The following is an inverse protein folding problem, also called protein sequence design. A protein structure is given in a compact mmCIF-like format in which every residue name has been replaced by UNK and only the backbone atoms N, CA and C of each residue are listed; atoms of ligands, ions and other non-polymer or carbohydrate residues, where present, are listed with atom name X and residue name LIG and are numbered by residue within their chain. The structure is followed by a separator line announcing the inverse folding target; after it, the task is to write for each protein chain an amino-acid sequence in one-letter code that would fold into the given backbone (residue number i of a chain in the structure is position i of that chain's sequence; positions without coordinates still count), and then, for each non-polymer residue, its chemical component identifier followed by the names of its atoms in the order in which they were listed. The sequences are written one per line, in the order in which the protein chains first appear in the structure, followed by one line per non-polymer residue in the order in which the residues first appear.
data_IF_973802285826
#
_entry.id   IF_973802285826
#
_cell.length_a   1.000
_cell.length_b   1.000
_cell.length_c   1.000
_cell.angle_alpha   90.00
_cell.angle_beta   90.00
_cell.angle_gamma   90.00
#
_symmetry.space_group_name_H-M   'P 1'
#
loop_
_entity.id
_entity.type
_entity.pdbx_description
1 polymer ?
#
# COMPACT_ATOMS: atom_id res chain seq x y z
N UNK A 1 -18.31 9.02 -13.58
CA UNK A 1 -17.87 10.40 -12.84
C UNK A 1 -16.78 10.33 -11.91
N UNK A 2 -16.03 10.84 -12.28
CA UNK A 2 -14.21 10.26 -12.06
C UNK A 2 -14.46 11.62 -10.95
N UNK A 3 -13.91 11.46 -9.33
CA UNK A 3 -13.89 11.67 -8.27
C UNK A 3 -14.63 11.76 -7.15
N UNK A 4 -15.54 10.82 -7.20
CA UNK A 4 -16.24 10.11 -5.46
C UNK A 4 -15.59 9.51 -4.98
N UNK A 5 -15.84 9.02 -3.59
CA UNK A 5 -15.36 8.45 -2.82
C UNK A 5 -16.00 7.14 -3.05
N UNK A 6 -15.16 5.61 -3.05
CA UNK A 6 -15.93 4.69 -3.07
C UNK A 6 -16.92 3.97 -2.70
N UNK A 7 -16.97 4.06 -1.39
CA UNK A 7 -18.38 3.86 -0.56
C UNK A 7 -19.65 4.23 -0.94
N UNK A 8 -19.31 6.05 -1.85
CA UNK A 8 -20.59 6.07 -2.20
C UNK A 8 -20.61 6.32 -3.68
N UNK A 9 -19.80 5.60 -4.26
CA UNK A 9 -20.37 4.72 -5.64
C UNK A 9 -20.29 3.37 -5.29
N UNK A 10 -20.58 2.70 -4.28
CA UNK A 10 -21.59 1.28 -4.13
C UNK A 10 -22.96 2.40 -3.95
N UNK A 11 -22.98 3.25 -2.90
CA UNK A 11 -24.44 3.66 -2.74
C UNK A 11 -24.78 4.51 -3.91
N UNK A 12 -24.56 4.84 -4.79
CA UNK A 12 -24.82 4.76 -6.56
C UNK A 12 -25.53 3.97 -6.69
N UNK A 13 -24.86 3.03 -7.09
CA UNK A 13 -25.02 1.81 -7.41
C UNK A 13 -26.79 1.15 -7.13
N UNK A 14 -27.04 1.18 -5.67
CA UNK A 14 -28.27 1.09 -5.75
C UNK A 14 -29.45 1.94 -5.15
N UNK A 15 -28.87 2.94 -6.15
CA UNK A 15 -30.23 4.14 -6.36
C UNK A 15 -31.27 3.49 -6.98
N UNK A 16 -32.37 3.63 -6.08
CA UNK A 16 -33.63 3.13 -7.01
C UNK A 16 -34.42 1.34 -6.11
N UNK A 17 -33.50 1.46 -5.50
CA UNK A 17 -34.03 -0.07 -4.86
C UNK A 17 -34.96 -0.03 -3.73
N UNK A 18 -36.32 -0.42 -4.14
CA UNK A 18 -37.38 -0.57 -3.25
C UNK A 18 -37.58 -1.71 -2.41
N UNK A 19 -38.43 -0.90 -1.06
CA UNK A 19 -39.30 -2.40 -0.85
C UNK A 19 -40.03 -2.55 -2.10
N UNK A 20 -40.45 -4.53 -1.75
CA UNK A 20 -41.54 -5.30 -2.52
C UNK A 20 -42.56 -5.16 -1.44
N UNK A 21 -44.35 -4.68 -2.05
CA UNK A 21 -45.62 -5.05 -1.39
C UNK A 21 -45.61 -6.28 -1.51
N UNK A 22 -46.08 -6.55 -0.23
CA UNK A 22 -46.87 -8.35 -0.35
C UNK A 22 -45.24 -9.10 0.72
N UNK A 23 -45.50 -10.79 0.73
CA UNK A 23 -44.74 -11.24 1.78
C UNK A 23 -42.97 -11.48 1.08
N UNK A 24 -43.35 -10.87 -0.21
CA UNK A 24 -41.77 -11.12 -0.67
C UNK A 24 -40.59 -9.75 0.01
N UNK A 25 -39.47 -9.84 0.03
CA UNK A 25 -38.46 -9.26 0.17
C UNK A 25 -37.46 -8.66 -0.79
N UNK A 26 -36.89 -7.74 -1.01
CA UNK A 26 -36.04 -7.19 -2.10
C UNK A 26 -35.00 -8.03 -1.67
N UNK A 27 -34.56 -9.08 -2.64
CA UNK A 27 -33.06 -9.63 -2.71
C UNK A 27 -32.16 -8.42 -2.02
N UNK A 28 -32.01 -7.70 -2.63
CA UNK A 28 -30.56 -6.31 -2.71
C UNK A 28 -30.86 -5.89 -1.31
N UNK A 29 -32.36 -5.32 -0.93
CA UNK A 29 -32.04 -4.96 0.65
C UNK A 29 -31.87 -5.44 1.76
N UNK A 30 -32.01 -7.39 1.62
CA UNK A 30 -31.69 -8.37 2.39
C UNK A 30 -30.07 -9.06 2.25
N UNK A 31 -30.15 -8.54 1.36
CA UNK A 31 -28.34 -8.99 1.01
C UNK A 31 -27.41 -7.88 1.93
N UNK A 32 -27.90 -6.79 2.28
CA UNK A 32 -27.33 -5.58 3.24
C UNK A 32 -27.10 -5.92 4.68
N UNK A 33 -28.58 -6.34 4.74
CA UNK A 33 -28.11 -7.37 6.04
C UNK A 33 -27.11 -8.45 6.45
N UNK A 34 -27.75 -9.33 5.44
CA UNK A 34 -26.57 -10.48 5.28
C UNK A 34 -25.23 -9.91 4.85
N UNK A 35 -24.65 -9.30 4.72
CA UNK A 35 -23.39 -8.47 4.60
C UNK A 35 -22.90 -8.12 5.62
N UNK A 36 -23.64 -7.58 6.62
CA UNK A 36 -23.28 -6.81 8.22
C UNK A 36 -23.71 -8.22 8.98
N UNK A 37 -24.43 -9.69 8.91
CA UNK A 37 -24.68 -10.51 9.57
C UNK A 37 -25.45 -10.39 10.55
N UNK A 38 -26.44 -9.88 10.08
CA UNK A 38 -28.18 -9.46 10.40
C UNK A 38 -29.15 -10.53 9.73
N UNK A 39 -28.84 -11.88 9.64
CA UNK A 39 -29.51 -12.22 8.44
C UNK A 39 -30.96 -12.86 9.32
N UNK A 40 -30.90 -12.91 10.24
CA UNK A 40 -32.23 -12.77 11.25
C UNK A 40 -33.28 -11.74 11.16
N UNK A 41 -32.46 -10.57 11.08
CA UNK A 41 -33.43 -9.13 10.95
C UNK A 41 -33.43 -8.74 9.34
N UNK A 42 -33.32 -9.91 8.66
CA UNK A 42 -33.51 -9.21 6.91
C UNK A 42 -35.16 -9.30 6.82
N UNK A 43 -35.93 -8.25 7.36
CA UNK A 43 -37.70 -8.33 7.05
C UNK A 43 -37.47 -6.34 6.57
N UNK A 44 -37.88 -6.32 5.51
CA UNK A 44 -38.34 -4.55 5.09
C UNK A 44 -38.54 -3.90 6.08
N UNK A 45 -39.71 -4.60 6.77
CA UNK A 45 -40.36 -3.64 8.52
C UNK A 45 -39.39 -3.14 9.15
N UNK A 46 -37.88 -3.09 9.13
CA UNK A 46 -36.53 -3.00 10.05
C UNK A 46 -36.17 -1.80 9.50
N UNK A 47 -35.96 -0.54 10.06
CA UNK A 47 -35.43 0.57 9.77
C UNK A 47 -34.12 0.38 9.60
N UNK A 48 -33.92 0.31 7.70
CA UNK A 48 -33.00 -0.23 7.24
C UNK A 48 -31.73 0.54 6.44
N UNK A 49 -32.12 1.69 6.97
CA UNK A 49 -30.66 2.82 6.75
C UNK A 49 -29.51 3.09 7.08
N UNK A 50 -29.08 2.15 8.33
CA UNK A 50 -27.99 1.86 8.46
C UNK A 50 -27.21 0.07 8.22
N UNK A 51 -27.72 -0.20 7.59
CA UNK A 51 -27.74 -1.45 6.84
C UNK A 51 -27.31 -1.08 5.86
N UNK A 52 -27.58 -0.64 4.77
CA UNK A 52 -27.77 0.41 3.81
C UNK A 52 -26.30 1.00 3.49
N UNK A 53 -26.09 2.01 4.36
CA UNK A 53 -25.07 2.51 4.84
C UNK A 53 -23.65 1.74 5.14
N UNK A 54 -24.19 0.86 6.22
CA UNK A 54 -22.80 -0.03 6.48
C UNK A 54 -22.73 -1.25 5.56
N UNK A 55 -23.27 -1.43 4.22
CA UNK A 55 -22.83 -2.35 3.09
C UNK A 55 -22.35 -1.40 1.86
N UNK A 56 -22.47 -0.36 1.82
CA UNK A 56 -22.07 0.84 1.48
C UNK A 56 -20.70 1.28 1.62
N UNK A 57 -20.42 1.43 2.74
CA UNK A 57 -18.91 1.55 3.68
C UNK A 57 -18.23 0.20 3.55
N UNK A 58 -18.47 -1.53 3.70
CA UNK A 58 -17.65 -2.61 3.55
C UNK A 58 -17.53 -2.86 1.80
N UNK A 59 -18.48 -2.24 1.23
CA UNK A 59 -18.54 -2.79 -0.57
C UNK A 59 -17.24 -2.03 -1.30
N UNK A 60 -17.36 -0.65 -0.43
CA UNK A 60 -16.58 0.69 -0.55
C UNK A 60 -15.00 0.33 0.30
N UNK A 61 -14.53 -0.62 0.82
CA UNK A 61 -13.54 -1.07 1.49
C UNK A 61 -12.89 -0.56 2.49
N UNK A 62 -14.35 -0.27 3.66
CA UNK A 62 -14.06 0.68 4.82
C UNK A 62 -15.05 -0.09 5.76
N UNK A 63 -14.70 -0.49 7.30
CA UNK A 63 -15.46 -0.93 7.93
C UNK A 63 -16.31 -0.10 7.90
N UNK A 64 -17.68 -0.55 9.11
CA UNK A 64 -19.19 0.08 9.22
C UNK A 64 -18.93 -0.14 10.88
N UNK A 65 -19.97 0.30 11.36
CA UNK A 65 -20.41 -0.01 12.96
C UNK A 65 -21.09 -1.03 12.90
N UNK A 66 -21.62 -2.09 11.34
CA UNK A 66 -22.27 -3.29 11.86
C UNK A 66 -23.47 -3.14 12.61
N UNK A 67 -24.05 -1.98 13.06
CA UNK A 67 -24.99 -1.63 13.56
C UNK A 67 -26.34 -1.27 12.91
N UNK A 68 -27.68 -1.58 13.24
CA UNK A 68 -28.76 -1.65 12.49
C UNK A 68 -29.44 0.10 12.65
N UNK A 69 -28.85 0.15 13.82
CA UNK A 69 -29.11 1.69 14.53
C UNK A 69 -27.89 2.78 14.04
N UNK A 70 -28.84 3.80 13.49
CA UNK A 70 -28.18 5.18 12.72
C UNK A 70 -27.54 5.99 13.43
N UNK A 71 -28.19 6.23 14.92
CA UNK A 71 -26.88 6.93 15.84
C UNK A 71 -25.43 6.29 16.03
N UNK A 72 -25.34 4.79 16.04
CA UNK A 72 -23.98 4.36 16.01
C UNK A 72 -22.87 5.50 14.62
N UNK A 73 -23.82 5.61 13.90
CA UNK A 73 -22.45 6.39 12.83
C UNK A 73 -22.14 7.67 13.26
N UNK A 74 -22.69 8.00 14.71
CA UNK A 74 -22.86 10.08 15.04
C UNK A 74 -20.94 9.85 16.04
N UNK A 75 -20.44 8.70 15.91
CA UNK A 75 -19.04 8.35 16.58
C UNK A 75 -17.77 7.72 15.64
N UNK A 76 -18.14 7.53 14.19
CA UNK A 76 -17.71 6.40 13.37
C UNK A 76 -16.87 7.34 12.43
N UNK A 77 -15.39 6.98 12.13
CA UNK A 77 -14.81 7.38 11.40
C UNK A 77 -14.25 9.56 12.10
N UNK A 78 -13.81 9.69 11.13
CA UNK A 78 -13.03 11.31 12.15
C UNK A 78 -14.23 12.05 11.80
N UNK A 79 -14.78 13.45 13.10
CA UNK A 79 -15.70 14.33 12.81
C UNK A 79 -15.05 15.34 12.08
N UNK A 80 -15.87 16.01 10.98
CA UNK A 80 -16.03 16.86 10.62
C UNK A 80 -16.89 18.01 10.47
N UNK A 81 -16.47 19.33 10.48
CA UNK A 81 -17.04 20.46 11.01
C UNK A 81 -18.02 21.09 9.21
N UNK A 82 -17.50 20.63 8.03
CA UNK A 82 -17.96 21.08 6.80
C UNK A 82 -18.62 20.66 5.97
N UNK A 83 -19.25 20.26 5.36
CA UNK A 83 -19.87 19.24 4.40
C UNK A 83 -18.97 18.83 3.39
N UNK A 84 -18.68 17.20 3.38
CA UNK A 84 -17.91 16.87 2.10
C UNK A 84 -19.08 15.85 1.57
N UNK A 85 -18.24 16.02 0.25
CA UNK A 85 -19.17 14.64 -0.92
C UNK A 85 -19.07 13.48 -0.28
N UNK A 86 -19.50 13.10 -0.05
CA UNK A 86 -20.24 11.28 0.74
C UNK A 86 -19.19 10.98 2.12
N UNK A 87 -19.46 12.51 2.73
CA UNK A 87 -19.80 12.47 4.32
C UNK A 87 -20.86 11.71 4.79
N UNK A 88 -20.63 10.82 6.09
CA UNK A 88 -21.55 10.22 6.94
C UNK A 88 -22.58 11.68 7.29
N UNK A 89 -23.75 11.21 7.26
CA UNK A 89 -24.55 12.76 8.01
C UNK A 89 -25.68 11.72 9.09
N UNK A 90 -25.57 12.07 10.30
CA UNK A 90 -26.28 11.17 10.89
C UNK A 90 -27.66 12.59 11.52
N UNK A 91 -28.98 12.38 11.51
CA UNK A 91 -30.28 12.72 11.77
C UNK A 91 -30.91 12.07 12.74
N UNK A 92 -30.85 13.24 13.36
CA UNK A 92 -32.68 12.84 14.92
C UNK A 92 -33.26 12.76 13.89
N UNK A 93 -34.35 11.84 14.68
CA UNK A 93 -35.54 11.31 14.40
C UNK A 93 -36.73 10.96 15.29
N UNK A 94 -37.42 11.98 15.52
CA UNK A 94 -38.17 12.90 16.47
C UNK A 94 -38.10 13.21 17.13
N UNK A 95 -38.82 12.84 18.43
CA UNK A 95 -38.11 13.58 19.94
C UNK A 95 -37.61 12.61 20.66
N UNK A 96 -36.72 11.24 20.25
CA UNK A 96 -36.15 10.44 21.16
C UNK A 96 -35.24 10.46 20.63
N UNK A 97 -33.88 10.87 21.50
CA UNK A 97 -32.05 10.80 21.18
C UNK A 97 -31.22 9.40 20.55
N UNK A 98 -32.35 8.22 20.87
CA UNK A 98 -32.18 7.05 20.77
C UNK A 98 -32.25 6.78 19.13
N UNK A 99 -33.21 7.49 18.45
CA UNK A 99 -33.76 7.25 16.86
C UNK A 99 -32.80 8.45 16.02
N UNK A 100 -32.56 7.68 14.26
CA UNK A 100 -31.78 8.27 13.84
C UNK A 100 -32.44 8.60 12.44
N UNK A 101 -31.28 8.83 11.64
CA UNK A 101 -31.40 8.19 10.39
C UNK A 101 -29.70 8.62 9.74
N UNK A 102 -29.59 8.06 9.22
CA UNK A 102 -28.04 7.96 8.66
C UNK A 102 -28.16 7.91 6.95
N UNK A 103 -27.16 8.21 5.97
CA UNK A 103 -26.80 8.70 4.93
C UNK A 103 -26.08 9.42 4.37
N UNK A 104 -25.26 9.56 3.06
CA UNK A 104 -24.07 9.68 2.31
C UNK A 104 -24.54 11.25 1.96
N UNK A 105 -23.77 12.35 1.98
CA UNK A 105 -23.57 13.71 1.66
C UNK A 105 -23.44 13.95 0.26
N UNK A 106 -24.61 14.10 -0.35
CA UNK A 106 -24.32 14.85 -2.26
C UNK A 106 -24.42 15.79 -2.74
N UNK A 107 -25.60 16.63 -1.52
CA UNK A 107 -25.32 18.16 -1.65
C UNK A 107 -25.97 18.68 -0.55
N UNK A 108 -25.63 19.83 -0.16
CA UNK A 108 -25.62 21.15 0.91
C UNK A 108 -26.29 22.85 0.45
N UNK A 109 -26.89 23.32 1.57
CA UNK A 109 -27.41 24.37 1.39
C UNK A 109 -26.93 24.75 2.68
N UNK A 110 -27.30 26.39 2.93
CA UNK A 110 -27.30 27.04 4.32
C UNK A 110 -28.23 26.41 5.32
N UNK A 111 -29.61 25.78 4.71
CA UNK A 111 -30.65 25.14 5.60
C UNK A 111 -30.76 23.91 5.10
N UNK A 112 -30.18 23.00 4.40
CA UNK A 112 -30.38 22.28 4.12
C UNK A 112 -29.41 21.18 3.68
N UNK A 113 -29.34 20.00 3.69
CA UNK A 113 -28.84 18.85 3.28
C UNK A 113 -29.07 17.87 2.31
N UNK A 114 -28.84 17.29 1.37
CA UNK A 114 -29.52 16.11 0.44
C UNK A 114 -28.26 14.98 0.60
N UNK A 115 -29.16 13.78 1.03
CA UNK A 115 -28.26 12.53 1.35
C UNK A 115 -29.21 11.43 0.61
N UNK A 116 -28.04 10.75 -0.18
CA UNK A 116 -28.04 9.51 -0.55
C UNK A 116 -28.83 8.36 0.32
N UNK A 117 -29.44 8.19 0.78
CA UNK A 117 -29.83 6.92 1.82
C UNK A 117 -30.76 6.10 1.41
N UNK A 118 -30.61 4.55 2.54
CA UNK A 118 -31.56 3.80 2.17
C UNK A 118 -32.69 4.18 2.98
N UNK A 119 -33.64 2.91 2.78
CA UNK A 119 -35.22 3.46 3.60
C UNK A 119 -35.47 5.13 3.42
N UNK A 120 -35.55 5.42 2.58
CA UNK A 120 -35.96 7.11 2.52
C UNK A 120 -37.39 6.71 1.87
N UNK A 121 -38.29 6.79 2.52
CA UNK A 121 -39.41 6.17 1.71
C UNK A 121 -39.46 5.26 0.87
N UNK A 122 -38.93 3.96 1.89
CA UNK A 122 -39.07 2.37 1.22
C UNK A 122 -38.25 2.22 0.24
N UNK A 123 -37.33 3.50 0.56
CA UNK A 123 -36.12 2.93 -1.29
C UNK A 123 -34.72 3.87 -0.83
N UNK A 124 -33.85 3.48 -1.49
CA UNK A 124 -32.55 3.88 -1.90
C UNK A 124 -32.59 5.34 -2.59
N UNK A 125 -32.69 6.38 -2.35
CA UNK A 125 -32.85 8.16 -3.04
C UNK A 125 -32.07 8.79 -2.40
N UNK A 126 -32.33 9.76 -2.99
CA UNK A 126 -31.76 11.08 -2.73
C UNK A 126 -32.90 11.92 -2.54
N UNK A 127 -32.59 12.86 -0.85
CA UNK A 127 -33.70 12.92 -0.33
C UNK A 127 -32.61 14.31 0.67
N UNK A 128 -33.93 15.38 0.74
CA UNK A 128 -33.33 16.60 0.89
C UNK A 128 -34.12 17.04 2.65
N UNK A 129 -33.04 17.29 3.61
CA UNK A 129 -33.49 17.12 5.09
C UNK A 129 -32.90 18.81 5.77
N UNK A 130 -33.55 18.86 6.93
CA UNK A 130 -33.03 20.60 7.28
C UNK A 130 -31.88 20.31 8.23
N UNK A 131 -30.76 21.29 7.67
CA UNK A 131 -29.88 21.07 8.30
C UNK A 131 -30.19 21.08 10.28
N UNK A 132 -30.99 21.39 10.51
CA UNK A 132 -31.32 21.61 11.88
C UNK A 132 -31.53 20.34 12.78
N UNK A 133 -31.82 19.11 11.60
CA UNK A 133 -31.66 18.22 12.22
C UNK A 133 -30.47 17.01 12.15
N UNK A 134 -29.37 17.92 11.73
CA UNK A 134 -28.53 17.07 11.61
C UNK A 134 -27.50 16.98 13.00
N UNK A 135 -27.20 15.94 13.05
CA UNK A 135 -27.01 15.16 14.63
C UNK A 135 -25.19 15.48 14.42
N UNK A 136 -25.00 14.56 13.30
CA UNK A 136 -23.40 15.02 12.91
C UNK A 136 -23.00 14.64 11.80
N UNK A 137 -21.78 15.04 11.54
CA UNK A 137 -21.03 14.84 10.04
C UNK A 137 -19.73 14.07 10.51
N UNK A 138 -19.21 12.63 9.76
CA UNK A 138 -17.96 12.13 9.85
C UNK A 138 -17.67 12.21 8.32
N UNK A 139 -16.22 12.23 8.35
CA UNK A 139 -15.44 11.22 7.26
C UNK A 139 -15.10 9.66 8.14
N UNK A 140 -15.34 9.13 6.43
CA UNK A 140 -15.11 7.65 7.00
C UNK A 140 -13.68 7.61 6.94
N UNK A 141 -13.03 8.26 6.74
CA UNK A 141 -11.09 8.48 6.65
C UNK A 141 -10.80 6.80 7.32
N UNK A 142 -9.77 6.15 6.76
CA UNK A 142 -9.50 4.55 7.61
C UNK A 142 -9.85 4.35 9.08
N UNK A 143 -10.04 2.66 8.88
CA UNK A 143 -11.07 1.73 9.92
C UNK A 143 -10.32 2.57 11.54
N UNK A 144 -11.62 2.46 11.74
CA UNK A 144 -11.82 2.83 13.67
C UNK A 144 -11.68 1.57 13.99
N UNK A 145 -10.28 0.59 14.49
CA UNK A 145 -10.16 0.33 15.60
C UNK A 145 -11.48 -0.02 16.85
N UNK A 146 -12.14 -0.78 17.38
CA UNK A 146 -12.63 -0.80 18.62
C UNK A 146 -14.27 -0.99 18.14
N UNK A 147 -15.63 -1.26 18.78
CA UNK A 147 -15.56 -2.65 19.75
C UNK A 147 -16.00 -3.70 19.31
N UNK A 148 -15.56 -4.84 20.23
CA UNK A 148 -15.40 -6.83 19.66
C UNK A 148 -16.37 -7.19 20.16
N UNK A 149 -16.56 -8.61 19.95
CA UNK A 149 -16.84 -9.70 20.90
C UNK A 149 -15.86 -10.54 20.41
N UNK A 150 -15.45 -11.23 21.25
CA UNK A 150 -13.74 -12.31 21.30
C UNK A 150 -14.06 -13.60 20.49
N UNK A 151 -13.58 -13.20 19.41
CA UNK A 151 -12.25 -13.88 18.77
C UNK A 151 -11.32 -13.55 18.49
N UNK A 152 -10.07 -12.99 19.29
CA UNK A 152 -8.88 -12.26 18.57
C UNK A 152 -8.84 -11.53 17.41
N UNK A 153 -9.46 -9.88 17.85
CA UNK A 153 -8.73 -9.17 17.01
C UNK A 153 -7.43 -9.36 16.43
N UNK A 154 -6.91 -9.86 15.19
CA UNK A 154 -5.57 -9.19 14.82
C UNK A 154 -4.73 -8.26 15.86
N UNK A 155 -3.78 -8.00 16.73
CA UNK A 155 -3.37 -6.81 17.36
C UNK A 155 -3.29 -6.14 15.68
N UNK A 156 -2.97 -4.67 15.92
CA UNK A 156 -3.06 -3.78 14.99
C UNK A 156 -1.64 -4.10 14.21
N UNK A 157 -2.11 -4.42 13.02
CA UNK A 157 -1.24 -4.91 12.61
C UNK A 157 0.07 -3.80 11.91
N UNK A 158 -0.42 -2.91 11.64
CA UNK A 158 1.14 -1.80 12.05
C UNK A 158 1.59 -1.95 13.25
N UNK A 159 1.16 -1.93 14.41
CA UNK A 159 1.75 -2.29 15.84
C UNK A 159 2.59 -3.67 15.71
N UNK A 160 2.13 -4.89 15.33
CA UNK A 160 2.65 -6.06 14.94
C UNK A 160 3.85 -6.13 13.93
N UNK A 161 3.67 -5.39 12.69
CA UNK A 161 5.08 -5.48 12.16
C UNK A 161 5.88 -4.12 12.80
N UNK A 162 5.38 -3.31 13.57
CA UNK A 162 6.57 -2.39 13.75
C UNK A 162 7.19 -3.26 15.26
N UNK A 163 6.54 -3.92 16.01
CA UNK A 163 7.47 -4.42 17.05
C UNK A 163 8.17 -5.96 16.50
N UNK A 164 7.81 -6.56 15.11
CA UNK A 164 8.64 -7.42 14.18
C UNK A 164 9.88 -6.72 14.06
N UNK A 165 10.22 -5.34 13.50
CA UNK A 165 11.23 -4.89 12.40
C UNK A 165 12.21 -4.03 13.94
N UNK A 166 11.28 -3.61 14.71
CA UNK A 166 12.13 -3.14 16.33
C UNK A 166 12.88 -4.35 17.19
N UNK A 167 12.37 -5.88 16.90
CA UNK A 167 13.18 -6.96 17.26
C UNK A 167 14.51 -6.89 16.43
N UNK A 168 14.46 -6.53 15.40
CA UNK A 168 15.53 -6.68 14.61
C UNK A 168 16.16 -5.73 13.87
N UNK A 169 15.93 -4.23 14.14
CA UNK A 169 16.14 -3.28 14.46
C UNK A 169 17.77 -2.90 15.36
N UNK A 170 17.29 -3.72 16.61
CA UNK A 170 18.33 -3.76 17.78
C UNK A 170 18.20 -2.52 18.64
N UNK A 171 18.91 -2.07 19.41
CA UNK A 171 19.30 -0.95 20.39
C UNK A 171 20.16 0.33 19.90
N UNK A 172 20.27 1.37 20.70
CA UNK A 172 21.25 3.13 20.41
C UNK A 172 22.32 1.95 19.99
N UNK A 173 23.23 2.53 19.06
CA UNK A 173 24.51 3.06 18.43
C UNK A 173 24.60 4.25 17.98
N UNK A 174 25.79 4.60 18.11
CA UNK A 174 26.73 6.06 17.91
C UNK A 174 27.96 5.75 17.15
N UNK A 175 28.21 5.16 16.39
CA UNK A 175 28.91 4.64 16.20
C UNK A 175 29.89 5.96 15.03
N UNK A 176 31.31 6.28 15.51
CA UNK A 176 31.71 7.74 14.79
C UNK A 176 31.65 7.19 12.84
N UNK A 177 32.12 5.75 12.78
CA UNK A 177 31.94 5.74 11.15
C UNK A 177 30.77 5.22 10.75
N UNK A 178 29.59 5.14 11.21
CA UNK A 178 28.15 5.41 10.87
C UNK A 178 28.00 7.09 10.04
N UNK A 179 27.63 6.91 8.84
CA UNK A 179 27.15 7.90 7.84
C UNK A 179 25.89 8.40 9.04
N UNK A 180 25.14 7.55 9.35
CA UNK A 180 23.88 7.71 9.90
C UNK A 180 23.40 8.45 11.57
N UNK A 181 25.15 8.76 11.85
CA UNK A 181 25.29 9.35 13.11
C UNK A 181 24.64 8.04 14.69
N UNK A 182 24.02 9.18 15.58
CA UNK A 182 23.66 8.88 16.33
C UNK A 182 22.30 7.58 15.83
N UNK A 183 21.97 6.31 16.19
CA UNK A 183 20.54 5.85 15.90
C UNK A 183 19.98 4.97 16.96
N UNK A 184 18.92 5.34 17.09
CA UNK A 184 17.93 4.06 18.32
C UNK A 184 16.96 3.93 17.42
N UNK A 185 16.50 2.42 17.32
CA UNK A 185 15.37 2.48 16.98
C UNK A 185 14.93 2.08 15.50
N UNK A 186 16.29 1.90 14.66
CA UNK A 186 16.29 2.37 13.60
C UNK A 186 16.02 4.15 12.88
N UNK A 187 15.84 5.20 14.26
CA UNK A 187 15.75 6.59 14.26
C UNK A 187 17.30 6.81 13.82
N UNK A 188 17.11 8.04 13.34
CA UNK A 188 18.74 8.51 13.25
C UNK A 188 18.16 10.01 13.85
N UNK A 189 19.05 10.70 14.30
CA UNK A 189 19.37 11.75 14.73
C UNK A 189 18.76 12.88 13.45
N UNK A 190 18.96 12.98 12.72
CA UNK A 190 18.45 13.79 11.66
C UNK A 190 17.02 13.17 11.54
N UNK A 191 16.23 12.35 11.35
CA UNK A 191 15.33 11.95 11.31
C UNK A 191 14.34 11.94 12.53
N UNK A 192 14.95 12.14 13.92
CA UNK A 192 14.22 12.74 14.83
C UNK A 192 13.81 14.41 14.70
N UNK A 193 15.11 14.79 14.16
CA UNK A 193 15.63 16.50 14.28
C UNK A 193 14.44 17.11 13.29
N UNK A 194 14.35 16.77 12.12
CA UNK A 194 13.01 16.49 11.35
C UNK A 194 12.23 16.10 11.12
N UNK A 195 11.69 15.32 12.07
CA UNK A 195 9.93 15.05 12.54
C UNK A 195 9.63 16.09 14.06
N UNK A 196 11.01 16.59 14.82
CA UNK A 196 10.39 17.49 15.36
C UNK A 196 10.54 19.38 14.76
N UNK A 197 10.95 19.25 13.33
CA UNK A 197 10.77 20.41 12.72
C UNK A 197 12.06 21.19 13.36
N UNK A 198 13.15 20.90 13.97
CA UNK A 198 14.79 21.42 14.35
C UNK A 198 15.42 20.72 13.60
N UNK A 199 16.39 22.36 13.27
CA UNK A 199 18.13 21.77 12.19
C UNK A 199 18.59 21.49 13.72
N UNK A 200 19.96 21.25 13.00
CA UNK A 200 20.63 20.04 14.02
C UNK A 200 21.81 20.97 14.09
N UNK A 201 22.22 21.84 14.84
CA UNK A 201 23.49 22.50 15.17
C UNK A 201 24.14 22.18 17.19
N UNK A 202 25.46 23.02 16.94
CA UNK A 202 26.35 22.50 18.36
C UNK A 202 25.25 22.57 19.53
N UNK A 203 24.55 23.76 19.85
CA UNK A 203 24.20 24.47 20.94
C UNK A 203 22.84 23.33 21.59
N UNK A 204 22.06 22.68 20.25
CA UNK A 204 21.29 21.79 20.24
C UNK A 204 21.21 20.25 20.64
N UNK A 205 22.53 20.19 19.41
CA UNK A 205 22.87 18.24 19.50
C UNK A 205 22.74 17.30 20.53
N UNK A 206 24.05 18.22 21.03
CA UNK A 206 23.52 16.99 22.88
C UNK A 206 21.87 16.74 23.06
N UNK A 207 21.29 17.82 23.69
CA UNK A 207 20.07 17.98 23.87
C UNK A 207 19.09 16.98 22.72
N UNK A 208 19.02 16.85 21.31
CA UNK A 208 18.82 15.68 20.42
C UNK A 208 19.29 14.04 20.67
N UNK A 209 20.34 14.37 20.71
CA UNK A 209 20.95 12.80 21.00
C UNK A 209 20.06 12.44 22.44
N UNK A 210 20.11 13.19 23.78
CA UNK A 210 19.42 12.85 24.71
C UNK A 210 17.84 12.64 24.68
N UNK A 211 17.37 13.14 23.56
CA UNK A 211 16.27 12.94 22.99
C UNK A 211 15.80 11.73 22.22
N UNK A 212 16.35 11.39 21.70
CA UNK A 212 16.86 10.18 21.21
C UNK A 212 16.95 8.76 21.14
N UNK A 213 17.40 8.88 22.23
CA UNK A 213 17.92 7.83 23.30
C UNK A 213 17.08 7.79 24.20
N UNK A 214 15.83 8.34 24.62
CA UNK A 214 14.44 8.60 24.95
C UNK A 214 13.71 8.58 24.33
N UNK A 215 13.51 8.52 23.16
CA UNK A 215 12.31 8.73 22.28
C UNK A 215 11.19 7.97 22.91
N UNK A 216 10.05 8.78 22.64
CA UNK A 216 8.76 7.69 22.92
C UNK A 216 8.26 7.08 22.44
N UNK A 217 7.72 5.78 22.71
CA UNK A 217 7.20 4.57 21.83
C UNK A 217 5.77 5.46 20.74
N UNK A 218 5.41 6.20 21.02
CA UNK A 218 4.38 7.22 20.11
C UNK A 218 4.61 7.48 19.33
N UNK A 219 5.94 8.29 19.98
CA UNK A 219 6.45 8.92 18.50
C UNK A 219 7.57 8.04 17.30
N UNK A 220 8.14 6.77 17.74
CA UNK A 220 8.58 5.96 16.74
C UNK A 220 7.54 5.80 16.14
N UNK A 221 6.18 4.96 16.55
CA UNK A 221 5.44 4.32 15.67
C UNK A 221 4.53 5.44 14.86
N UNK A 222 4.29 6.88 14.96
CA UNK A 222 4.31 7.64 14.61
C UNK A 222 5.17 7.95 13.15
N UNK A 223 6.53 8.12 13.56
CA UNK A 223 7.57 8.06 12.41
C UNK A 223 7.39 6.98 11.49
N UNK A 224 7.61 5.84 12.05
CA UNK A 224 7.24 4.63 11.42
C UNK A 224 6.23 4.52 10.21
N UNK A 225 5.28 4.90 10.63
CA UNK A 225 3.56 4.93 10.36
C UNK A 225 3.61 6.29 9.06
N UNK A 226 4.33 7.42 9.55
CA UNK A 226 4.57 8.45 8.53
C UNK A 226 5.60 8.29 7.42
N UNK A 227 6.93 7.52 7.46
CA UNK A 227 7.84 7.33 6.76
C UNK A 227 7.78 5.78 6.17
N UNK A 228 7.27 4.73 6.48
CA UNK A 228 7.10 3.77 5.55
C UNK A 228 5.91 3.08 5.49
N UNK A 229 4.81 3.19 6.23
CA UNK A 229 3.55 2.46 6.50
C UNK A 229 2.82 2.39 5.26
N UNK A 230 2.62 4.08 5.69
CA UNK A 230 1.75 4.52 5.29
C UNK A 230 1.82 5.19 3.45
N UNK A 231 3.06 5.39 3.50
CA UNK A 231 4.24 6.06 1.95
C UNK A 231 3.65 4.46 0.89
N UNK A 232 4.14 3.39 1.69
CA UNK A 232 4.09 1.99 1.29
C UNK A 232 2.69 1.47 0.70
N UNK A 233 1.90 2.17 1.09
CA UNK A 233 0.82 1.71 0.76
C UNK A 233 0.23 0.23 1.50
N UNK A 234 0.79 0.61 2.84
CA UNK A 234 0.46 -0.88 4.13
C UNK A 234 -0.97 -0.87 4.54
N UNK A 235 -1.49 0.00 4.66
CA UNK A 235 -3.06 0.10 5.25
C UNK A 235 -4.18 -0.42 3.83
N UNK A 236 -3.43 -0.20 2.10
CA UNK A 236 -4.57 -0.99 1.54
C UNK A 236 -3.99 -2.38 1.03
N UNK A 237 -3.57 -2.92 1.81
CA UNK A 237 -2.87 -4.66 1.78
C UNK A 237 -3.66 -5.88 2.70
N UNK A 238 -3.71 -6.63 2.19
CA UNK A 238 -3.74 -7.68 3.47
C UNK A 238 -3.17 -8.00 3.94
N UNK A 239 -3.54 -8.19 5.53
CA UNK A 239 -2.27 -8.26 6.94
C UNK A 239 -1.08 -8.85 6.29
N UNK A 240 -0.97 -10.33 6.06
CA UNK A 240 -0.08 -10.64 5.62
C UNK A 240 1.21 -9.84 4.47
N UNK A 241 0.07 -9.38 3.77
CA UNK A 241 1.26 -8.31 2.98
C UNK A 241 1.95 -7.46 2.99
N UNK A 242 0.92 -6.27 3.84
CA UNK A 242 1.32 -5.45 4.85
C UNK A 242 2.20 -5.88 5.72
N UNK A 243 2.70 -6.36 6.38
CA UNK A 243 3.42 -6.88 7.38
C UNK A 243 4.74 -7.23 6.58
N UNK A 244 4.55 -8.19 5.53
CA UNK A 244 6.25 -8.62 4.99
C UNK A 244 6.56 -7.23 4.19
N UNK A 245 5.71 -6.38 3.45
CA UNK A 245 6.35 -5.18 2.90
C UNK A 245 6.61 -4.00 3.51
N UNK A 246 6.00 -4.06 5.04
CA UNK A 246 6.63 -2.98 5.47
C UNK A 246 7.98 -3.27 6.07
N UNK A 247 8.24 -4.19 6.35
CA UNK A 247 9.49 -5.22 7.08
C UNK A 247 10.73 -4.86 5.65
N UNK A 248 9.68 -4.79 4.50
CA UNK A 248 10.79 -4.83 3.60
C UNK A 248 11.43 -3.34 3.22
N UNK A 249 9.83 -2.66 3.11
CA UNK A 249 10.55 -0.90 3.33
C UNK A 249 11.06 -0.49 3.77
N UNK A 250 11.23 -0.84 5.17
CA UNK A 250 12.42 -0.53 6.14
C UNK A 250 13.53 -0.68 5.84
N UNK A 251 13.80 -1.99 5.30
CA UNK A 251 15.11 -1.93 4.60
C UNK A 251 15.68 -1.54 3.67
N UNK A 252 15.31 -1.45 2.38
CA UNK A 252 15.21 -1.28 0.83
C UNK A 252 14.42 0.43 0.50
N UNK A 253 13.91 1.17 1.23
CA UNK A 253 13.08 2.06 1.04
C UNK A 253 12.05 1.55 0.54
N UNK A 254 11.26 2.47 0.45
CA UNK A 254 9.30 2.50 0.16
C UNK A 254 9.71 2.16 -1.23
N UNK A 255 10.06 3.08 -2.35
CA UNK A 255 9.88 2.97 -3.66
C UNK A 255 10.86 1.18 -3.80
N UNK A 256 11.91 0.64 -3.16
CA UNK A 256 13.20 -0.39 -3.60
C UNK A 256 11.66 -1.44 -3.11
N UNK A 257 11.03 -1.25 -2.03
CA UNK A 257 9.72 -2.06 -1.69
C UNK A 257 8.96 -2.41 -2.82
N UNK A 258 8.55 -0.85 -3.07
CA UNK A 258 7.40 -1.48 -4.11
C UNK A 258 7.83 -1.91 -5.50
N UNK A 259 9.06 -2.00 -6.14
CA UNK A 259 9.77 -2.86 -6.92
C UNK A 259 9.67 -4.06 -6.97
N UNK A 260 10.02 -4.68 -5.88
CA UNK A 260 10.04 -5.76 -5.09
C UNK A 260 8.67 -6.36 -5.35
N UNK A 261 7.64 -5.78 -4.96
CA UNK A 261 6.71 -6.20 -5.25
C UNK A 261 6.18 -6.33 -6.17
N UNK A 262 5.96 -5.39 -6.96
CA UNK A 262 5.62 -5.56 -8.39
C UNK A 262 6.39 -6.76 -8.99
N UNK A 263 6.91 -6.78 -9.06
CA UNK A 263 8.28 -7.94 -9.77
C UNK A 263 7.71 -9.51 -9.36
N UNK A 264 7.16 -8.98 -7.90
CA UNK A 264 6.34 -10.73 -7.26
C UNK A 264 4.99 -10.87 -8.07
N UNK A 265 4.52 -9.57 -7.99
CA UNK A 265 3.01 -9.64 -8.68
C UNK A 265 3.42 -9.96 -9.95
N UNK A 266 4.23 -10.04 -11.09
CA UNK A 266 5.08 -9.86 -12.63
C UNK A 266 4.21 -8.44 -13.12
N UNK A 267 3.88 -7.19 -12.39
CA UNK A 267 3.48 -6.10 -12.60
C UNK A 267 5.10 -5.48 -13.75
N UNK A 268 4.34 -4.32 -14.32
CA UNK A 268 5.57 -3.62 -14.19
C UNK A 268 5.87 -2.56 -12.77
N UNK A 269 7.31 -2.68 -13.18
CA UNK A 269 7.77 -2.37 -12.51
C UNK A 269 8.54 -0.80 -11.94
N UNK A 270 7.97 0.16 -11.78
CA UNK A 270 7.85 1.60 -11.87
C UNK A 270 8.09 2.15 -10.50
N UNK A 271 7.71 1.19 -9.45
CA UNK A 271 7.87 2.01 -8.05
C UNK A 271 6.58 2.52 -7.84
N UNK A 272 5.50 2.43 -8.36
CA UNK A 272 4.25 3.05 -7.12
C UNK A 272 3.16 1.91 -7.88
N UNK A 273 2.32 2.39 -6.40
CA UNK A 273 0.99 1.29 -6.21
C UNK A 273 0.01 1.81 -6.75
N UNK A 274 -0.04 1.58 -8.24
CA UNK A 274 -1.41 2.12 -8.85
C UNK A 274 -2.16 1.57 -9.01
N UNK A 275 -3.46 1.34 -9.75
CA UNK A 275 -4.84 0.68 -9.62
C UNK A 275 -4.23 -0.68 -10.29
N UNK A 276 -3.79 -0.68 -11.29
CA UNK A 276 -2.89 -2.33 -12.11
C UNK A 276 -2.11 -2.97 -11.07
N UNK A 277 -0.98 -2.44 -10.25
CA UNK A 277 -0.62 -3.37 -9.20
C UNK A 277 -1.34 -3.88 -8.44
N UNK A 278 -2.91 -2.65 -7.79
CA UNK A 278 -3.68 -3.37 -6.48
C UNK A 278 -4.69 -4.55 -7.26
N UNK A 279 -4.59 -4.29 -8.60
CA UNK A 279 -5.75 -5.02 -9.34
C UNK A 279 -4.41 -6.13 -8.77
N UNK A 280 -3.59 -6.81 -9.07
CA UNK A 280 -2.86 -7.83 -8.98
C UNK A 280 -2.36 -8.70 -7.62
N UNK A 281 -2.70 -7.05 -7.07
CA UNK A 281 -2.59 -7.53 -5.50
C UNK A 281 -3.75 -8.40 -4.71
N UNK A 282 -5.33 -7.95 -5.65
CA UNK A 282 -5.91 -8.46 -4.69
C UNK A 282 -6.49 -9.86 -5.41
N UNK A 283 -6.01 -10.31 -6.64
CA UNK A 283 -5.90 -11.53 -7.76
C UNK A 283 -5.46 -12.44 -7.42
N UNK A 284 -3.98 -12.29 -7.43
CA UNK A 284 -2.79 -13.21 -6.77
C UNK A 284 -3.14 -14.18 -5.69
N UNK A 285 -3.00 -15.66 -5.64
CA UNK A 285 -2.97 -15.92 -4.35
C UNK A 285 -1.79 -15.69 -3.20
N UNK A 286 -2.22 -14.97 -2.17
CA UNK A 286 -1.04 -14.40 -1.25
C UNK A 286 0.01 -15.62 -0.81
N UNK A 287 -0.14 -16.48 -0.86
CA UNK A 287 1.61 -17.24 -0.30
C UNK A 287 2.55 -17.89 -1.91
N UNK A 288 1.76 -17.41 -2.97
CA UNK A 288 2.33 -17.10 -4.20
C UNK A 288 3.04 -15.99 -4.24
N UNK A 289 2.46 -14.75 -3.83
CA UNK A 289 3.42 -13.69 -3.95
C UNK A 289 4.34 -13.32 -2.98
N UNK A 290 4.00 -14.09 -1.29
CA UNK A 290 4.61 -13.72 -0.43
C UNK A 290 5.97 -14.83 -0.87
N UNK A 291 6.09 -15.94 -1.44
CA UNK A 291 7.16 -16.84 -1.42
C UNK A 291 7.76 -16.08 -2.73
N UNK A 292 7.35 -15.93 -3.98
CA UNK A 292 7.98 -15.16 -5.12
C UNK A 292 8.76 -13.63 -4.69
N UNK A 293 8.23 -12.97 -3.66
CA UNK A 293 8.41 -11.36 -3.06
C UNK A 293 9.79 -11.72 -1.98
N UNK A 294 10.09 -12.92 -1.11
CA UNK A 294 10.95 -13.72 -0.55
C UNK A 294 12.01 -13.80 -1.21
N UNK A 295 11.99 -14.72 -2.74
CA UNK A 295 12.61 -15.04 -3.92
C UNK A 295 13.41 -13.87 -3.98
N UNK A 296 12.96 -12.93 -4.62
CA UNK A 296 13.55 -11.47 -4.93
C UNK A 296 14.43 -10.62 -3.75
N UNK A 297 13.59 -10.84 -2.37
CA UNK A 297 14.67 -10.11 -1.45
C UNK A 297 15.96 -10.88 -1.53
N UNK A 298 15.72 -11.78 -1.16
CA UNK A 298 17.10 -12.94 -1.17
C UNK A 298 18.42 -12.79 -1.55
N UNK A 299 17.66 -12.89 -3.13
CA UNK A 299 18.53 -12.47 -4.44
C UNK A 299 19.13 -11.40 -4.33
N UNK A 300 18.23 -10.47 -3.95
CA UNK A 300 18.64 -8.75 -3.61
C UNK A 300 20.10 -8.88 -2.43
N UNK A 301 19.84 -9.20 -1.26
CA UNK A 301 20.72 -9.52 -0.28
C UNK A 301 21.82 -10.28 -1.07
N UNK A 302 22.03 -11.11 -1.53
CA UNK A 302 23.39 -11.75 -2.05
C UNK A 302 23.76 -10.83 -3.17
N UNK A 303 22.94 -10.55 -3.67
CA UNK A 303 24.22 -9.40 -5.02
C UNK A 303 24.82 -8.47 -3.83
N UNK A 304 25.08 -8.42 -2.62
CA UNK A 304 25.13 -6.84 -1.82
C UNK A 304 27.30 -7.56 -1.53
N UNK A 305 27.90 -6.46 -1.95
CA UNK A 305 29.20 -6.46 -1.72
C UNK A 305 29.44 -7.54 0.02
N UNK A 306 28.74 -6.87 0.77
CA UNK A 306 29.18 -7.02 1.97
C UNK A 306 28.53 -8.28 2.94
N UNK A 307 27.49 -9.14 1.64
CA UNK A 307 26.92 -10.05 2.26
C UNK A 307 27.88 -11.38 2.76
N UNK A 308 28.64 -11.58 2.79
CA UNK A 308 29.89 -12.47 3.03
C UNK A 308 29.70 -12.06 4.86
N UNK A 309 29.71 -10.64 5.26
CA UNK A 309 29.23 -10.77 6.60
C UNK A 309 28.17 -10.85 7.72
N UNK A 310 27.04 -10.18 6.86
CA UNK A 310 26.15 -9.78 7.11
C UNK A 310 24.84 -10.77 6.74
N UNK A 311 25.18 -11.43 5.72
CA UNK A 311 24.54 -12.42 4.75
C UNK A 311 23.34 -12.98 5.43
N UNK A 312 23.93 -13.32 6.21
CA UNK A 312 22.88 -14.90 7.50
C UNK A 312 22.17 -14.32 8.14
N UNK A 313 22.49 -12.82 8.71
CA UNK A 313 21.53 -12.21 9.68
C UNK A 313 20.16 -11.45 8.40
N UNK A 314 20.57 -11.20 7.20
CA UNK A 314 19.75 -10.52 6.22
C UNK A 314 18.76 -11.55 5.63
N UNK A 315 19.29 -12.80 5.32
CA UNK A 315 18.59 -14.04 5.15
C UNK A 315 17.88 -14.56 5.55
N UNK A 316 17.99 -14.78 7.43
CA UNK A 316 17.17 -14.59 8.38
C UNK A 316 16.38 -14.38 8.63
N UNK A 317 16.37 -12.74 8.42
CA UNK A 317 15.23 -11.59 8.76
C UNK A 317 14.02 -11.93 7.11
N UNK A 318 14.31 -11.95 6.46
CA UNK A 318 13.21 -12.57 5.62
C UNK A 318 12.64 -13.67 6.01
N UNK A 319 13.53 -15.09 6.15
CA UNK A 319 12.55 -16.00 6.47
C UNK A 319 11.42 -16.22 7.54
N UNK A 320 12.08 -15.13 8.49
CA UNK A 320 11.54 -14.92 9.72
C UNK A 320 9.88 -14.41 9.16
N UNK A 321 10.42 -13.60 8.42
CA UNK A 321 9.33 -12.38 8.32
C UNK A 321 8.39 -13.01 7.39
N UNK A 322 8.75 -13.78 6.27
CA UNK A 322 8.05 -14.92 5.31
C UNK A 322 7.09 -15.54 6.22
N UNK A 323 7.75 -16.48 7.31
CA UNK A 323 7.01 -17.42 8.69
C UNK A 323 5.86 -16.99 8.95
N UNK A 324 5.90 -15.60 9.68
CA UNK A 324 4.93 -15.22 10.48
C UNK A 324 3.97 -14.59 9.22
N UNK A 325 4.40 -13.48 8.31
CA UNK A 325 3.28 -13.30 7.32
C UNK A 325 2.39 -14.30 6.71
N UNK A 326 3.10 -15.46 6.37
CA UNK A 326 2.67 -16.72 6.18
C UNK A 326 1.32 -17.46 7.13
N UNK A 327 1.60 -17.58 8.48
CA UNK A 327 0.92 -17.95 9.02
C UNK A 327 0.03 -16.87 10.04
N UNK A 328 0.50 -15.68 9.22
CA UNK A 328 -1.27 -14.43 9.49
C UNK A 328 -2.24 -14.70 8.45
N UNK A 329 -1.55 -15.90 7.32
CA UNK A 329 -2.75 -15.60 6.23
C UNK A 329 -2.95 -16.98 6.64
N UNK A 330 -2.41 -18.08 6.75
CA UNK A 330 -2.98 -19.55 7.11
C UNK A 330 -4.28 -19.61 8.57
N UNK A 331 -3.73 -18.67 9.35
CA UNK A 331 -4.44 -18.08 10.45
C UNK A 331 -6.26 -17.94 10.24
N UNK A 332 -6.49 -17.59 9.36
CA UNK A 332 -7.94 -17.19 8.81
C UNK A 332 -8.29 -18.44 8.19
N UNK A 333 -7.99 -19.71 8.35
CA UNK A 333 -8.26 -21.19 7.95
C UNK A 333 -7.80 -21.93 9.27
N UNK A 334 -8.85 -22.70 10.42
CA UNK A 334 -8.51 -23.53 11.24
C UNK A 334 -8.94 -24.98 10.46
N UNK A 335 -8.39 -25.95 9.91
CA UNK A 335 -8.60 -27.22 9.71
C UNK A 335 -8.70 -28.07 11.55
N UNK A 336 -9.30 -28.42 11.73
CA UNK A 336 -9.56 -29.37 12.93
C UNK A 336 -8.72 -30.23 12.76
N UNK A 337 -8.21 -30.47 13.78
CA UNK A 337 -6.91 -31.08 14.30
C UNK A 337 -7.53 -32.57 14.50
N UNK A 338 -6.49 -33.51 13.25
CA UNK A 338 -6.83 -34.75 13.55
C UNK A 338 -5.38 -35.45 13.99
N UNK A 339 -5.00 -35.44 14.73
CA UNK A 339 -3.44 -36.66 15.48
C UNK A 339 -3.82 -37.54 14.67
N UNK A 340 -2.46 -37.87 13.88
CA UNK A 340 -2.10 -39.21 14.43
C UNK A 340 -0.07 -39.53 14.74
N UNK A 341 -0.07 -39.92 16.18
CA UNK A 341 0.99 -40.64 16.56
C UNK A 341 2.55 -40.50 15.65
N UNK A 342 3.32 -40.58 16.24
CA UNK A 342 5.08 -40.91 16.67
C UNK A 342 5.12 -41.72 15.79
N UNK A 343 6.44 -41.95 14.60
CA UNK A 343 7.46 -42.71 14.93
C UNK A 343 8.69 -41.94 14.83
N UNK A 344 9.74 -42.24 15.27
CA UNK A 344 11.10 -41.89 14.73
C UNK A 344 11.63 -42.84 14.19
N UNK A 345 12.84 -42.99 13.03
CA UNK A 345 13.63 -43.29 12.42
C UNK A 345 15.07 -42.23 12.17
N UNK A 346 15.94 -42.40 12.89
CA UNK A 346 17.34 -42.03 12.26
C UNK A 346 18.12 -42.49 11.24
N UNK A 347 18.52 -42.01 10.12
CA UNK A 347 19.32 -42.59 9.40
C UNK A 347 20.21 -41.69 8.43
N UNK A 348 21.49 -41.25 8.68
CA UNK A 348 22.74 -41.24 8.16
C UNK A 348 23.06 -41.46 6.63
N UNK A 349 23.91 -40.50 6.34
CA UNK A 349 25.31 -40.49 4.98
C UNK A 349 24.83 -40.28 4.35
N UNK A 350 26.08 -39.35 3.77
CA UNK A 350 26.53 -38.60 2.56
C UNK A 350 26.93 -38.41 0.98
N UNK A 351 26.80 -37.67 0.56
CA UNK A 351 27.85 -36.88 -0.51
C UNK A 351 28.18 -37.64 -1.93
N UNK A 352 28.12 -36.85 -2.89
CA UNK A 352 28.92 -36.86 -4.31
C UNK A 352 28.51 -38.26 -5.37
N UNK A 353 28.25 -37.72 -6.31
CA UNK A 353 29.12 -37.14 -7.53
C UNK A 353 28.03 -36.57 -8.66
N UNK A 354 28.82 -35.73 -9.16
CA UNK A 354 28.41 -34.67 -10.84
C UNK A 354 27.88 -35.56 -11.70
N UNK A 355 27.27 -34.45 -12.57
CA UNK A 355 27.02 -34.65 -13.98
C UNK A 355 26.52 -33.35 -14.65
N UNK A 356 27.73 -32.42 -15.46
CA UNK A 356 27.37 -31.39 -15.65
C UNK A 356 26.22 -31.28 -17.05
N UNK A 357 25.80 -29.81 -16.97
CA UNK A 357 25.12 -29.28 -18.31
C UNK A 357 24.73 -27.76 -18.17
N UNK A 358 26.05 -27.87 -18.56
CA UNK A 358 26.08 -26.37 -18.60
C UNK A 358 25.37 -25.05 -20.07
N UNK A 359 24.98 -24.33 -19.39
CA UNK A 359 24.30 -23.67 -20.70
C UNK A 359 25.17 -22.21 -20.34
N UNK A 360 26.22 -21.93 -21.04
CA UNK A 360 26.67 -20.06 -20.80
C UNK A 360 26.34 -19.35 -20.60
N UNK A 361 26.25 -18.47 -19.60
CA UNK A 361 24.76 -16.79 -19.73
C UNK A 361 25.44 -15.86 -20.47
N UNK A 362 25.06 -15.38 -21.50
CA UNK A 362 25.63 -14.35 -22.17
C UNK A 362 26.63 -12.81 -21.79
N UNK A 363 26.97 -12.84 -20.47
CA UNK A 363 27.82 -12.23 -19.38
C UNK A 363 28.96 -11.82 -19.33
N UNK A 364 29.63 -12.88 -20.35
CA UNK A 364 31.33 -13.43 -20.45
C UNK A 364 32.14 -12.84 -21.70
N UNK A 365 30.89 -12.53 -22.69
CA UNK A 365 32.10 -11.65 -23.40
C UNK A 365 32.31 -10.20 -23.89
N UNK A 366 33.70 -10.10 -23.54
CA UNK A 366 33.75 -9.46 -24.09
C UNK A 366 33.83 -8.45 -25.68
N UNK A 367 33.56 -9.39 -25.87
CA UNK A 367 33.95 -8.83 -27.57
C UNK A 367 32.40 -8.30 -27.51
N UNK A 368 31.23 -8.57 -27.25
CA UNK A 368 30.00 -7.77 -26.45
C UNK A 368 30.15 -6.57 -26.24
N UNK A 369 30.98 -6.40 -25.55
CA UNK A 369 31.34 -4.96 -24.68
C UNK A 369 32.06 -4.14 -25.58
N UNK A 370 32.83 -4.89 -26.53
CA UNK A 370 33.82 -3.92 -27.36
C UNK A 370 32.92 -3.46 -28.67
N UNK A 371 31.55 -4.05 -28.86
CA UNK A 371 30.68 -3.87 -29.86
C UNK A 371 30.17 -2.24 -29.62
N UNK A 372 29.80 -2.82 -28.71
CA UNK A 372 28.72 -1.69 -27.92
C UNK A 372 29.71 0.11 -27.50
N UNK A 373 31.10 -0.23 -27.09
CA UNK A 373 32.09 0.97 -27.39
C UNK A 373 32.98 1.12 -28.38
N UNK A 374 32.15 0.56 -29.42
CA UNK A 374 32.79 0.73 -31.23
C UNK A 374 31.76 1.31 -31.96
N UNK A 375 30.04 0.97 -31.23
CA UNK A 375 29.38 1.50 -32.13
C UNK A 375 28.82 2.94 -31.52
N UNK A 376 29.39 3.03 -30.48
CA UNK A 376 28.91 4.45 -29.58
C UNK A 376 30.26 5.26 -30.38
N UNK A 377 31.69 5.08 -30.23
CA UNK A 377 32.85 5.77 -30.47
C UNK A 377 32.21 5.76 -32.35
N UNK A 378 31.58 4.97 -33.24
CA UNK A 378 31.07 5.42 -34.20
C UNK A 378 30.44 6.53 -34.78
N UNK A 379 29.24 6.79 -33.87
CA UNK A 379 28.21 6.89 -33.85
C UNK A 379 28.49 8.88 -33.67
N UNK A 380 29.32 9.10 -32.06
CA UNK A 380 29.54 10.43 -31.62
C UNK A 380 30.04 11.52 -32.76
N UNK A 381 31.23 10.80 -33.74
CA UNK A 381 32.03 11.70 -34.22
C UNK A 381 30.96 12.19 -35.55
N UNK A 382 29.85 11.92 -36.08
CA UNK A 382 28.51 11.85 -36.95
C UNK A 382 27.16 12.77 -36.17
N UNK A 383 27.30 13.10 -34.59
CA UNK A 383 26.28 13.65 -34.51
C UNK A 383 27.06 14.62 -33.69
N UNK A 384 28.44 14.68 -33.31
CA UNK A 384 28.96 16.00 -32.59
C UNK A 384 29.03 17.20 -32.74
N UNK A 385 29.05 17.32 -34.52
CA UNK A 385 28.84 18.50 -35.54
C UNK A 385 27.19 18.84 -35.38
N UNK A 386 26.11 18.63 -35.34
CA UNK A 386 24.64 18.72 -35.19
C UNK A 386 24.47 19.21 -33.66
N UNK A 387 25.09 19.09 -32.69
CA UNK A 387 24.75 19.69 -31.07
C UNK A 387 26.16 20.38 -30.84
N UNK A 388 26.77 20.98 -31.44
CA UNK A 388 28.17 22.21 -31.43
C UNK A 388 29.14 21.80 -30.34
N UNK A 389 29.17 20.51 -29.68
CA UNK A 389 30.07 20.10 -28.65
C UNK A 389 31.72 19.56 -29.68
N UNK A 390 32.41 20.45 -29.39
CA UNK A 390 33.60 19.54 -29.76
C UNK A 390 34.78 19.38 -29.33
N UNK A 391 34.32 17.80 -29.32
CA UNK A 391 35.22 17.00 -28.22
C UNK A 391 36.70 16.85 -28.06
N UNK A 392 37.31 17.91 -27.60
CA UNK A 392 39.48 17.39 -27.04
C UNK A 392 39.37 16.48 -26.02
N UNK A 393 40.41 15.77 -26.87
CA UNK A 393 41.48 14.91 -26.13
C UNK A 393 41.48 15.13 -24.44
N UNK A 394 41.25 16.30 -24.05
CA UNK A 394 41.57 16.84 -22.75
C UNK A 394 39.99 16.48 -22.10
N UNK A 395 38.95 16.23 -22.43
CA UNK A 395 37.63 16.08 -21.82
C UNK A 395 37.59 14.78 -21.48
N UNK A 396 38.48 13.75 -22.76
CA UNK A 396 38.05 12.19 -22.42
C UNK A 396 38.53 11.63 -20.76
N UNK A 397 40.12 12.48 -21.09
CA UNK A 397 40.67 12.77 -19.51
C UNK A 397 40.13 12.94 -18.47
N UNK A 398 39.84 13.85 -18.03
CA UNK A 398 38.69 14.29 -17.53
C UNK A 398 37.35 13.35 -17.00
N UNK A 399 36.71 12.53 -18.21
CA UNK A 399 35.92 11.68 -17.77
C UNK A 399 36.23 10.58 -17.21
N UNK A 400 37.52 10.17 -17.15
CA UNK A 400 38.39 9.05 -16.50
C UNK A 400 38.06 9.25 -15.16
N UNK A 401 38.37 10.35 -14.52
CA UNK A 401 38.74 10.55 -13.22
C UNK A 401 36.93 10.39 -12.49
N UNK A 402 35.98 11.11 -13.36
CA UNK A 402 34.59 11.23 -12.87
C UNK A 402 33.56 10.47 -12.80
N UNK A 403 34.17 8.75 -13.09
CA UNK A 403 32.87 7.81 -13.56
C UNK A 403 31.84 7.41 -12.30
N UNK A 404 32.05 7.77 -11.03
CA UNK A 404 31.36 7.53 -10.23
C UNK A 404 29.86 8.55 -10.05
N UNK A 405 30.34 9.91 -10.28
CA UNK A 405 29.19 10.91 -10.67
C UNK A 405 28.91 11.38 -12.02
N UNK A 406 29.28 11.08 -13.13
CA UNK A 406 28.67 11.33 -14.22
C UNK A 406 27.74 10.02 -14.70
N UNK A 407 27.14 9.14 -14.05
CA UNK A 407 26.25 8.28 -14.01
C UNK A 407 24.52 9.33 -14.54
N UNK A 408 24.63 9.90 -13.14
CA UNK A 408 23.41 10.53 -13.02
C UNK A 408 22.92 11.28 -13.79
N UNK A 409 23.69 12.38 -14.41
CA UNK A 409 23.97 12.93 -15.42
C UNK A 409 23.52 12.59 -16.93
N UNK A 410 24.15 11.75 -17.24
CA UNK A 410 24.08 10.75 -18.76
C UNK A 410 22.39 10.35 -18.25
N UNK A 411 21.91 9.75 -17.52
CA UNK A 411 20.64 8.85 -17.15
C UNK A 411 19.81 9.98 -17.53
N UNK A 412 19.65 11.40 -16.64
CA UNK A 412 18.91 12.18 -16.87
C UNK A 412 18.88 13.35 -17.95
N UNK A 413 20.16 12.98 -18.69
CA UNK A 413 20.32 13.56 -20.07
C UNK A 413 19.18 12.85 -21.32
N UNK A 414 19.47 11.35 -21.14
CA UNK A 414 19.19 10.39 -21.67
C UNK A 414 17.05 10.54 -21.43
N UNK A 415 17.25 11.04 -20.62
CA UNK A 415 16.17 10.66 -20.27
C UNK A 415 14.89 11.96 -20.49
N UNK A 416 15.67 13.14 -20.65
CA UNK A 416 15.16 14.42 -21.37
C UNK A 416 15.13 14.00 -22.66
N UNK A 417 16.00 13.52 -23.28
CA UNK A 417 15.83 13.21 -24.96
C UNK A 417 15.19 12.43 -25.32
N UNK A 418 14.86 10.91 -24.54
CA UNK A 418 13.75 10.27 -24.94
C UNK A 418 12.53 11.33 -24.51
N UNK A 419 12.04 11.85 -23.83
CA UNK A 419 10.75 12.72 -23.44
C UNK A 419 10.31 13.59 -24.42
N UNK A 420 11.81 14.21 -25.36
CA UNK A 420 11.36 15.12 -26.12
C UNK A 420 11.24 14.37 -27.65
N UNK A 421 12.06 13.32 -27.82
CA UNK A 421 11.67 12.48 -28.91
C UNK A 421 10.51 11.82 -28.78
N UNK A 422 9.55 11.39 -27.64
CA UNK A 422 7.79 11.22 -27.54
C UNK A 422 7.51 12.05 -27.68
N UNK A 423 7.69 13.11 -27.32
CA UNK A 423 6.62 14.50 -28.04
C UNK A 423 6.73 14.96 -28.86
N UNK A 424 7.64 14.68 -29.98
CA UNK A 424 7.81 15.10 -31.32
C UNK A 424 7.46 14.10 -31.89
N UNK A 425 7.55 12.72 -31.64
CA UNK A 425 6.70 11.37 -32.49
C UNK A 425 5.22 11.65 -32.29
N UNK A 426 4.69 11.73 -31.03
CA UNK A 426 3.36 12.20 -30.76
C UNK A 426 2.39 13.44 -31.45
N UNK A 427 3.13 13.72 -32.30
CA UNK A 427 2.50 15.18 -33.17
C UNK A 427 2.52 14.75 -34.77
N UNK A 428 2.92 13.66 -35.26
CA UNK A 428 3.17 12.78 -36.28
C UNK A 428 1.99 12.11 -36.55
N UNK A 429 0.89 12.58 -37.48
CA UNK A 429 -0.59 11.83 -37.62
C UNK A 429 -0.57 10.28 -38.14
N UNK A 430 -1.27 9.43 -37.14
CA UNK A 430 -1.25 8.00 -37.81
C UNK A 430 -1.59 7.78 -39.01
N UNK A 431 -0.50 7.23 -39.69
CA UNK A 431 -1.07 6.45 -40.91
C UNK A 431 -1.66 5.37 -40.57
N UNK A 432 -2.86 5.19 -41.46
CA UNK A 432 -4.00 4.35 -41.85
C UNK A 432 -3.63 3.29 -42.27
N UNK A 433 -3.49 2.16 -41.66
CA UNK A 433 -3.21 0.33 -42.17
C UNK A 433 -4.53 0.32 -42.80
N UNK A 434 -4.48 -0.26 -44.16
CA UNK A 434 -5.17 -0.71 -45.28
C UNK A 434 -5.54 -2.32 -44.49
N UNK A 435 -6.37 -3.07 -44.38
CA UNK A 435 -6.07 -4.42 -43.88
C UNK A 435 -7.13 -5.05 -44.70
N UNK A 436 -6.78 -5.40 -46.06
CA UNK A 436 -7.52 -6.36 -46.55
C UNK A 436 -7.49 -7.84 -46.61
N UNK A 437 -9.20 -8.19 -46.56
CA UNK A 437 -9.60 -9.05 -45.93
C UNK A 437 -9.53 -9.85 -46.98
N UNK A 438 -9.51 -11.06 -47.65
CA UNK A 438 -9.90 -11.90 -48.86
C UNK A 438 -11.09 -12.42 -47.74
N UNK A 439 -12.15 -12.50 -48.96
CA UNK A 439 -13.25 -13.59 -48.68
C UNK A 439 -12.95 -15.11 -49.18
#
# INVERSE_FOLDING_TARGET
MNGQPAWLAEAWRELGQSEIAGPGHNPRITAFFRELGHEAHARDEVAWCAAFAGACLERGGLASTRSLMARSYARFGEPIEEERLGAIAVLSRGNNPAFGHVGFIVGWSKDRIWLLGGNQNDAVSVAGYERSRLVSLRWPGAPLAGFGTVELSPPDIFAQALDHVLEMEGGYTDDPHDPGGPTNKGITLATLAAWRKREINPSNRAALIAELKAIASDDVAAIYAARYWRPAGCPDMSASLAFFHFDAAVNHGVTGATRMLQAALGADVDGEIGPLTRQRIDTMPIHKVLAAYAAIRRKKYRALPHFWRFGRGWLRRVDRTLERATGMADGTRKPTERKPETTNQNGDRDMTTTEQGASKWWGQSMTIWGALITAAAAVLPSVGPIIGLDVNAAMVREFGDQVLTASQALIALAGTALTIYGRTRAVLPLARRVINLKL
#
